data_IF_847951597395
#
_entry.id   IF_847951597395
#
_cell.length_a   1.000
_cell.length_b   1.000
_cell.length_c   1.000
_cell.angle_alpha   90.00
_cell.angle_beta   90.00
_cell.angle_gamma   90.00
#
_symmetry.space_group_name_H-M   'P 1'
#
loop_
_entity.id
_entity.type
_entity.pdbx_description
1 polymer ?
#
# COMPACT_ATOMS: atom_id res chain seq x y z
N UNK A 1 -3.02 -17.28 4.69
CA UNK A 1 -3.59 -16.10 4.53
C UNK A 1 -4.38 -15.57 3.67
N UNK A 2 -5.40 -14.99 3.46
CA UNK A 2 -5.80 -14.13 2.82
C UNK A 2 -4.49 -12.73 1.88
N UNK A 3 -4.63 -12.85 0.32
CA UNK A 3 -3.09 -12.34 0.01
C UNK A 3 -3.92 -10.81 -0.48
N UNK A 4 -3.25 -9.83 -0.18
CA UNK A 4 -3.53 -8.69 -0.97
C UNK A 4 -3.76 -8.50 -1.94
N UNK A 5 -4.76 -7.55 -2.26
CA UNK A 5 -5.27 -7.91 -4.42
C UNK A 5 -3.83 -6.28 -4.50
N UNK A 6 -3.08 -6.21 -5.06
CA UNK A 6 -2.15 -4.96 -5.68
C UNK A 6 -3.07 -4.06 -6.44
N UNK A 7 -3.61 -4.43 -7.00
CA UNK A 7 -5.21 -3.72 -7.45
C UNK A 7 -5.84 -2.58 -7.06
N UNK A 8 -5.77 -3.27 -5.79
CA UNK A 8 -6.61 -2.43 -4.68
C UNK A 8 -5.28 -1.60 -3.80
N UNK A 9 -4.20 -2.19 -3.63
CA UNK A 9 -3.51 -0.54 -3.05
C UNK A 9 -2.69 0.05 -4.11
N UNK A 10 -3.26 -0.33 -5.37
CA UNK A 10 -2.43 0.34 -6.26
C UNK A 10 -3.52 1.62 -6.42
N UNK A 11 -4.83 1.11 -6.32
CA UNK A 11 -5.83 2.08 -5.92
C UNK A 11 -5.43 3.05 -5.16
N UNK A 12 -5.76 2.36 -3.88
CA UNK A 12 -5.39 3.48 -2.81
C UNK A 12 -3.60 4.52 -2.94
N UNK A 13 -3.14 3.70 -3.25
CA UNK A 13 -1.32 4.46 -3.37
C UNK A 13 -1.23 5.62 -4.44
N UNK A 14 -1.71 5.19 -5.68
CA UNK A 14 -2.26 5.64 -7.20
C UNK A 14 -2.30 7.12 -6.92
N UNK A 15 -3.29 8.06 -6.00
CA UNK A 15 -3.43 9.64 -6.35
C UNK A 15 -2.23 9.95 -5.60
N UNK A 16 -1.45 9.69 -4.87
CA UNK A 16 -0.57 10.01 -4.31
C UNK A 16 0.29 10.68 -5.19
N UNK A 17 0.99 9.09 -6.01
CA UNK A 17 1.86 9.27 -6.85
C UNK A 17 1.63 10.02 -8.14
N UNK A 18 0.63 10.04 -8.56
CA UNK A 18 0.19 11.07 -9.62
C UNK A 18 0.14 12.49 -9.41
N UNK A 19 0.29 12.95 -7.92
CA UNK A 19 0.71 14.18 -7.21
C UNK A 19 1.70 14.67 -6.75
N UNK A 20 2.84 13.85 -7.23
CA UNK A 20 4.19 13.62 -6.97
C UNK A 20 4.69 13.38 -5.46
N UNK A 21 3.62 13.02 -4.52
CA UNK A 21 3.75 12.95 -3.38
C UNK A 21 4.31 12.00 -3.13
N UNK A 22 4.89 11.49 -1.91
CA UNK A 22 5.83 10.41 -1.69
C UNK A 22 4.85 9.92 -0.28
N UNK A 23 4.29 8.74 -0.07
CA UNK A 23 3.45 8.78 0.88
C UNK A 23 4.34 7.74 1.83
N UNK A 24 3.88 7.88 3.39
CA UNK A 24 4.68 6.83 3.73
C UNK A 24 3.67 5.89 4.37
N UNK A 25 3.65 4.55 5.24
CA UNK A 25 2.81 3.80 5.86
C UNK A 25 1.77 4.60 6.78
N UNK A 26 1.87 5.40 7.56
CA UNK A 26 0.73 6.37 8.26
C UNK A 26 0.01 6.96 6.80
N UNK A 27 0.08 7.68 5.81
CA UNK A 27 -0.52 8.00 4.67
C UNK A 27 -1.29 7.18 4.10
N UNK A 28 -0.59 6.51 3.69
CA UNK A 28 -1.48 4.99 3.65
C UNK A 28 -2.37 4.31 4.06
N UNK A 29 -2.40 4.07 5.16
CA UNK A 29 -3.30 3.45 6.60
C UNK A 29 -4.08 4.47 6.38
N UNK A 30 -4.01 5.77 6.70
CA UNK A 30 -5.09 6.80 7.24
C UNK A 30 -6.29 6.77 5.81
N UNK A 31 -5.73 6.93 4.88
CA UNK A 31 -6.46 6.67 3.50
C UNK A 31 -7.10 4.82 3.44
N UNK A 32 -6.57 3.99 4.01
CA UNK A 32 -7.27 2.92 4.22
C UNK A 32 -7.97 2.26 5.19
N UNK A 33 -7.82 3.13 6.21
CA UNK A 33 -8.81 3.58 7.51
C UNK A 33 -10.02 4.29 6.74
N UNK A 34 -10.25 5.46 5.90
CA UNK A 34 -10.81 6.21 5.95
C UNK A 34 -11.89 5.96 4.27
N UNK A 35 -11.35 4.93 3.47
CA UNK A 35 -11.65 4.38 2.55
C UNK A 35 -12.18 2.81 2.64
N UNK A 36 -13.13 1.99 1.71
CA UNK A 36 -13.65 0.94 1.46
C UNK A 36 -12.39 0.10 1.46
N UNK A 37 -11.82 0.10 1.71
CA UNK A 37 -10.62 -1.21 2.01
C UNK A 37 -10.67 -2.54 2.35
N UNK A 38 -10.34 -3.51 1.80
CA UNK A 38 -10.61 -5.01 2.70
C UNK A 38 -9.15 -5.00 3.61
N UNK A 39 -8.93 -5.72 4.75
CA UNK A 39 -8.55 -5.74 5.85
C UNK A 39 -7.21 -6.38 5.62
N UNK A 40 -7.38 -7.40 4.38
CA UNK A 40 -6.01 -7.86 3.70
C UNK A 40 -5.20 -6.16 3.51
N UNK A 41 -5.36 -5.79 2.41
CA UNK A 41 -4.89 -4.37 2.39
C UNK A 41 -4.36 -3.71 3.14
N UNK A 42 -5.04 -3.35 4.21
CA UNK A 42 -4.73 -2.78 5.33
C UNK A 42 -3.64 -3.67 6.35
N UNK A 43 -3.89 -4.61 6.76
CA UNK A 43 -2.37 -5.45 7.04
C UNK A 43 -1.14 -5.34 6.22
N UNK A 44 -1.77 -5.59 4.88
CA UNK A 44 -0.41 -5.44 3.54
C UNK A 44 0.44 -3.60 3.74
N UNK A 45 -0.27 -3.07 3.84
CA UNK A 45 0.07 -1.68 4.26
C UNK A 45 0.71 -1.59 5.14
N UNK A 46 0.38 -2.28 6.69
CA UNK A 46 0.40 -2.19 8.13
C UNK A 46 1.78 -3.03 8.49
N UNK A 47 2.47 -3.68 7.35
CA UNK A 47 3.82 -4.88 7.01
C UNK A 47 4.86 -3.38 6.53
N UNK A 48 4.64 -2.68 5.76
CA UNK A 48 5.57 -1.63 5.38
C UNK A 48 6.35 -0.76 6.40
N UNK A 49 7.50 -0.96 6.58
CA UNK A 49 8.02 0.10 7.44
C UNK A 49 8.04 1.68 6.96
N UNK A 50 7.74 2.72 7.68
CA UNK A 50 7.80 4.01 8.07
C UNK A 50 8.39 4.49 7.43
N UNK A 51 8.84 4.56 6.01
CA UNK A 51 9.94 5.15 5.01
C UNK A 51 9.04 5.50 4.56
N UNK A 52 9.43 7.06 3.42
CA UNK A 52 8.74 7.60 2.42
C UNK A 52 8.56 6.81 1.14
N UNK A 53 7.71 6.03 0.72
CA UNK A 53 7.86 5.45 -0.94
C UNK A 53 7.84 6.05 -2.17
N UNK A 54 8.72 6.13 -2.87
CA UNK A 54 9.14 7.06 -4.02
C UNK A 54 8.23 6.57 -5.23
N UNK A 55 7.65 5.63 -5.58
CA UNK A 55 6.81 4.82 -6.29
C UNK A 55 5.73 4.05 -6.25
N UNK A 56 4.73 3.54 -7.30
CA UNK A 56 4.16 2.12 -7.08
C UNK A 56 4.96 1.14 -7.28
N UNK A 57 6.36 1.05 -7.78
CA UNK A 57 6.89 0.10 -8.19
C UNK A 57 7.84 -0.10 -6.90
N UNK A 58 8.30 0.70 -6.23
CA UNK A 58 8.87 0.84 -5.19
C UNK A 58 7.66 0.27 -4.15
N UNK A 59 6.86 0.74 -4.06
CA UNK A 59 5.27 -0.35 -2.86
C UNK A 59 5.66 -1.40 -3.13
N UNK A 60 4.65 -2.47 -4.48
CA UNK A 60 4.67 -3.10 -5.28
C UNK A 60 6.09 -3.90 -4.40
N UNK A 61 6.95 -4.06 -4.86
CA UNK A 61 8.41 -4.40 -4.48
C UNK A 61 9.35 -4.55 -3.06
N UNK A 62 8.11 -3.81 -2.32
CA UNK A 62 8.26 -4.20 -0.98
C UNK A 62 7.10 -4.50 -0.46
N UNK A 63 5.63 -4.74 -0.43
CA UNK A 63 5.18 -5.45 -0.34
C UNK A 63 5.33 -7.10 -0.82
N UNK A 64 5.70 -7.32 -2.17
CA UNK A 64 6.01 -8.38 -2.61
C UNK A 64 7.48 -8.91 -1.61
N UNK A 65 8.27 -8.24 -0.75
CA UNK A 65 9.52 -9.04 -0.05
C UNK A 65 8.74 -9.10 0.79
N UNK A 66 7.89 -8.30 1.35
CA UNK A 66 6.91 -9.08 2.83
C UNK A 66 6.22 -9.84 2.43
N UNK A 67 5.84 -10.44 1.46
CA UNK A 67 4.87 -11.79 1.17
C UNK A 67 3.56 -11.62 1.36
N UNK A 68 3.07 -10.41 1.51
CA UNK A 68 1.60 -10.11 1.96
C UNK A 68 0.94 -9.90 0.20
N UNK A 69 1.47 -9.81 -0.83
CA UNK A 69 0.78 -9.59 -1.79
C UNK A 69 0.33 -11.14 -2.33
N UNK A 70 -1.14 -11.25 -3.15
CA UNK A 70 -1.19 -12.10 -4.05
C UNK A 70 -0.41 -12.49 -4.70
N UNK A 71 -0.13 -13.97 -5.28
CA UNK A 71 0.66 -14.28 -6.29
C UNK A 71 0.27 -14.38 -7.65
#
# INVERSE_FOLDING_TARGET
MPAASWEEIERLARPFFEQGIQPDRSDLLEVAFTGDFSDDAIDAIDSLDGKPIPSLEALREKLAANGVLAG
#
